data_IF_404083450790
#
_entry.id   IF_404083450790
#
_cell.length_a   1.000
_cell.length_b   1.000
_cell.length_c   1.000
_cell.angle_alpha   90.00
_cell.angle_beta   90.00
_cell.angle_gamma   90.00
#
_symmetry.space_group_name_H-M   'P 1'
#
loop_
_entity.id
_entity.type
_entity.pdbx_description
1 polymer ?
#
# COMPACT_ATOMS: atom_id res chain seq x y z
N UNK A 1 14.38 -73.94 -4.35
CA UNK A 1 13.78 -72.92 -3.72
C UNK A 1 14.49 -72.56 -2.25
N UNK A 2 15.44 -71.49 -2.50
CA UNK A 2 15.67 -70.71 -1.37
C UNK A 2 14.95 -69.34 -1.36
N UNK A 3 15.09 -68.69 0.28
CA UNK A 3 14.16 -68.12 0.32
C UNK A 3 14.39 -66.21 -0.42
N UNK A 4 13.57 -65.76 -0.73
CA UNK A 4 13.89 -64.50 -0.97
C UNK A 4 13.02 -63.59 0.38
N UNK A 5 13.81 -62.55 0.89
CA UNK A 5 13.78 -62.51 2.06
C UNK A 5 12.81 -61.03 1.98
N UNK A 6 11.34 -61.38 2.85
CA UNK A 6 10.28 -61.10 2.73
C UNK A 6 9.98 -59.83 3.77
N UNK A 7 11.09 -59.55 4.25
CA UNK A 7 11.39 -58.49 4.88
C UNK A 7 11.67 -56.81 4.11
N UNK A 8 12.17 -56.97 3.20
CA UNK A 8 12.51 -55.81 2.56
C UNK A 8 11.28 -55.09 1.66
N UNK A 9 10.07 -56.14 0.71
CA UNK A 9 9.75 -55.53 0.42
C UNK A 9 7.99 -54.47 0.92
N UNK A 10 7.67 -54.76 2.38
CA UNK A 10 6.67 -54.24 3.42
C UNK A 10 7.04 -52.43 3.43
N UNK A 11 8.41 -52.53 3.56
CA UNK A 11 9.29 -50.65 3.90
C UNK A 11 8.75 -49.93 2.75
N UNK A 12 8.90 -50.37 1.41
CA UNK A 12 8.46 -48.61 0.48
C UNK A 12 7.39 -48.81 0.00
N UNK A 13 6.05 -49.32 0.15
CA UNK A 13 4.83 -49.52 0.08
C UNK A 13 4.23 -48.79 0.98
N UNK A 14 4.74 -48.50 2.69
CA UNK A 14 3.41 -48.02 3.62
C UNK A 14 4.48 -46.31 3.72
N UNK A 15 4.79 -45.72 2.82
CA UNK A 15 5.14 -43.99 3.14
C UNK A 15 3.86 -43.49 1.67
N UNK A 16 3.49 -43.90 0.88
CA UNK A 16 2.24 -43.30 0.10
C UNK A 16 0.88 -43.34 0.22
N UNK A 17 0.37 -43.51 1.24
CA UNK A 17 -1.15 -43.56 1.42
C UNK A 17 -1.27 -42.54 2.94
N UNK A 18 -0.52 -41.23 2.64
CA UNK A 18 -1.28 -40.24 3.59
C UNK A 18 -2.69 -39.82 3.25
N UNK A 19 -3.44 -41.08 3.54
CA UNK A 19 -4.96 -40.44 3.50
C UNK A 19 -5.07 -39.35 5.10
N UNK A 20 -5.37 -38.66 5.14
CA UNK A 20 -5.30 -37.57 5.50
C UNK A 20 -7.06 -37.89 6.04
N UNK A 21 -6.98 -38.31 7.15
CA UNK A 21 -8.43 -37.91 7.70
C UNK A 21 -8.73 -36.72 8.12
N UNK A 22 -10.03 -36.62 6.84
CA UNK A 22 -10.71 -35.44 7.42
C UNK A 22 -10.97 -35.04 8.74
N UNK A 23 -10.88 -34.90 9.78
CA UNK A 23 -11.69 -34.48 10.83
C UNK A 23 -12.60 -34.13 10.47
N UNK A 24 -14.34 -34.72 10.49
CA UNK A 24 -15.14 -34.20 10.50
C UNK A 24 -15.52 -32.96 11.26
N UNK A 25 -15.70 -31.73 10.97
CA UNK A 25 -16.25 -31.00 12.51
C UNK A 25 -17.59 -31.82 13.22
N UNK A 26 -17.27 -32.29 14.61
CA UNK A 26 -18.70 -32.18 15.54
C UNK A 26 -19.69 -31.67 14.96
N UNK A 27 -20.83 -32.14 14.91
CA UNK A 27 -22.35 -31.47 14.64
C UNK A 27 -22.47 -30.48 16.03
N UNK A 28 -22.34 -29.45 16.02
CA UNK A 28 -22.82 -28.14 17.02
C UNK A 28 -24.23 -28.09 16.80
N UNK A 29 -25.00 -28.55 18.00
CA UNK A 29 -26.33 -28.87 17.89
C UNK A 29 -26.64 -27.07 17.86
N UNK A 30 -27.36 -26.62 16.91
CA UNK A 30 -27.96 -25.70 16.47
C UNK A 30 -28.25 -24.81 17.79
N UNK A 31 -27.74 -23.82 18.49
CA UNK A 31 -28.04 -22.96 19.39
C UNK A 31 -27.20 -21.86 19.72
N UNK A 32 -27.58 -20.48 18.89
CA UNK A 32 -26.64 -18.89 19.08
C UNK A 32 -25.44 -18.98 18.24
N UNK A 33 -25.95 -18.89 16.61
CA UNK A 33 -25.21 -18.04 15.67
C UNK A 33 -24.88 -16.64 15.78
N UNK A 34 -24.51 -16.21 16.88
CA UNK A 34 -23.42 -14.96 16.48
C UNK A 34 -23.88 -14.17 15.06
N UNK A 35 -23.86 -13.64 14.30
CA UNK A 35 -23.69 -13.45 12.79
C UNK A 35 -21.85 -12.83 13.20
N UNK A 36 -21.12 -13.43 13.18
CA UNK A 36 -20.07 -12.94 13.01
C UNK A 36 -19.66 -12.60 11.33
N UNK A 37 -20.27 -11.65 10.40
CA UNK A 37 -19.43 -11.87 9.41
C UNK A 37 -18.05 -12.07 8.81
N UNK A 38 -18.10 -12.97 8.30
CA UNK A 38 -16.32 -13.62 8.18
C UNK A 38 -16.62 -13.36 6.90
N UNK A 39 -16.00 -11.99 6.58
CA UNK A 39 -15.47 -11.08 5.31
C UNK A 39 -14.37 -11.52 4.94
N UNK A 40 -14.17 -12.35 3.97
CA UNK A 40 -12.50 -12.63 3.25
C UNK A 40 -12.36 -12.05 2.54
N UNK A 41 -11.65 -11.08 2.80
CA UNK A 41 -10.63 -10.30 1.68
C UNK A 41 -9.63 -11.56 0.76
N UNK A 42 -9.94 -10.92 -0.92
CA UNK A 42 -8.74 -11.30 -1.72
C UNK A 42 -7.58 -10.71 -1.00
N UNK A 43 -6.61 -11.39 -1.42
CA UNK A 43 -5.43 -10.60 -1.06
C UNK A 43 -5.28 -9.23 -1.59
N UNK A 44 -5.63 -8.08 -0.66
CA UNK A 44 -5.43 -6.18 -1.50
C UNK A 44 -3.72 -6.48 -1.45
N UNK A 45 -3.43 -6.44 -3.18
CA UNK A 45 -2.27 -6.08 -3.29
C UNK A 45 -1.94 -4.76 -2.72
N UNK A 46 -1.76 -4.50 -1.76
CA UNK A 46 -1.30 -2.92 -1.15
C UNK A 46 -0.43 -2.53 -2.34
N UNK A 47 -0.75 -1.94 -3.12
CA UNK A 47 0.20 -1.19 -4.54
C UNK A 47 0.18 0.24 -3.37
N UNK A 48 1.57 0.45 -2.69
CA UNK A 48 1.86 2.05 -2.52
C UNK A 48 2.88 2.39 -3.81
N UNK A 49 2.51 3.62 -4.22
CA UNK A 49 2.81 4.66 -5.04
C UNK A 49 3.39 5.76 -3.93
N UNK A 50 4.31 6.73 -4.64
CA UNK A 50 4.70 7.74 -4.46
C UNK A 50 4.96 8.87 -5.21
N UNK A 51 5.35 10.00 -4.43
CA UNK A 51 5.58 11.26 -5.29
C UNK A 51 7.06 11.20 -4.50
N UNK A 52 7.82 12.06 -5.72
CA UNK A 52 9.20 12.27 -5.41
C UNK A 52 9.66 13.77 -5.15
N UNK A 53 10.35 14.85 -4.30
CA UNK A 53 10.71 15.58 -5.05
C UNK A 53 12.18 16.15 -4.21
N UNK A 54 13.16 16.69 -5.25
CA UNK A 54 14.26 17.32 -5.70
C UNK A 54 14.35 18.39 -4.98
N UNK A 55 14.48 18.73 -3.89
CA UNK A 55 14.66 19.91 -3.06
C UNK A 55 15.85 20.85 -3.72
N UNK A 56 15.38 21.89 -3.93
CA UNK A 56 16.42 23.14 -3.90
C UNK A 56 17.59 23.47 -3.10
N UNK A 57 18.75 23.67 -3.76
CA UNK A 57 19.84 23.62 -2.44
C UNK A 57 19.56 24.83 -1.36
N UNK A 58 19.05 25.84 -1.47
CA UNK A 58 18.45 27.04 -0.73
C UNK A 58 17.48 26.45 0.23
N UNK A 59 17.17 25.07 0.15
CA UNK A 59 15.67 24.88 0.67
C UNK A 59 16.11 24.38 1.94
N UNK A 60 15.16 24.78 3.13
CA UNK A 60 15.15 24.02 4.11
C UNK A 60 15.15 22.29 4.31
N UNK A 61 15.59 21.32 5.22
CA UNK A 61 15.29 19.74 5.17
C UNK A 61 13.87 19.33 5.72
N UNK A 62 12.73 20.51 6.13
CA UNK A 62 11.59 19.98 6.72
C UNK A 62 10.72 20.31 5.79
N UNK A 63 10.25 19.43 4.65
CA UNK A 63 10.09 19.37 3.30
C UNK A 63 8.51 18.87 3.66
N UNK A 64 7.05 19.60 2.85
CA UNK A 64 6.07 19.26 3.18
C UNK A 64 5.23 18.93 1.33
N UNK A 65 4.66 18.43 1.20
CA UNK A 65 3.46 17.99 -0.01
C UNK A 65 2.09 18.50 0.28
N UNK A 66 1.64 19.97 -0.09
CA UNK A 66 0.86 20.27 -0.06
C UNK A 66 -0.39 19.46 -1.35
N UNK A 67 -1.13 18.78 -1.39
CA UNK A 67 -2.22 18.28 -2.62
C UNK A 67 -3.81 18.53 -2.34
N UNK A 68 -4.31 18.75 -3.59
CA UNK A 68 -5.50 19.06 -3.86
C UNK A 68 -6.22 18.70 -4.92
N UNK A 69 -7.32 18.39 -5.19
CA UNK A 69 -8.61 18.46 -6.63
C UNK A 69 -8.77 20.26 -6.87
N UNK A 70 -8.55 20.68 -8.18
CA UNK A 70 -9.38 21.87 -9.03
C UNK A 70 -11.21 21.20 -8.63
N UNK A 71 -11.43 20.16 -8.96
CA UNK A 71 -12.83 19.58 -8.68
C UNK A 71 -12.67 19.64 -6.96
N UNK A 72 -13.80 20.31 -5.95
CA UNK A 72 -13.28 20.66 -4.78
C UNK A 72 -14.46 19.57 -4.28
N UNK A 73 -15.49 18.73 -5.07
CA UNK A 73 -16.01 17.48 -4.86
C UNK A 73 -15.24 15.91 -4.16
N UNK A 74 -13.79 15.90 -5.18
CA UNK A 74 -13.09 15.44 -5.02
C UNK A 74 -12.25 15.36 -4.30
N UNK A 75 -11.65 16.80 -3.40
CA UNK A 75 -11.18 16.94 -1.95
C UNK A 75 -11.76 16.22 -0.68
N UNK A 76 -11.35 15.14 -0.05
CA UNK A 76 -11.80 14.16 0.66
C UNK A 76 -11.99 15.21 2.57
N UNK A 77 -12.84 15.38 3.34
CA UNK A 77 -12.58 15.50 4.49
C UNK A 77 -11.98 14.76 5.03
N UNK A 78 -10.98 15.00 6.45
CA UNK A 78 -10.46 16.09 6.60
C UNK A 78 -9.45 16.85 5.32
N UNK A 79 -9.99 18.81 4.56
CA UNK A 79 -9.20 18.47 3.60
C UNK A 79 -7.58 19.00 3.85
N UNK A 80 -6.92 18.38 3.49
CA UNK A 80 -5.70 18.96 3.61
C UNK A 80 -5.45 20.66 4.14
N UNK A 81 -4.84 20.92 5.41
CA UNK A 81 -4.10 21.75 5.63
C UNK A 81 -2.88 22.18 4.85
N UNK A 82 -2.60 23.67 4.40
CA UNK A 82 -1.52 24.23 4.21
C UNK A 82 -0.47 24.25 5.48
N UNK A 83 0.71 22.96 5.69
CA UNK A 83 2.01 23.17 4.14
C UNK A 83 1.48 21.62 3.50
N UNK A 84 0.89 20.98 4.29
CA UNK A 84 0.36 19.66 3.91
C UNK A 84 1.40 18.93 4.73
N UNK A 85 1.38 17.63 3.96
CA UNK A 85 2.15 16.13 4.81
C UNK A 85 3.22 16.56 4.87
N UNK A 86 4.44 16.28 5.93
CA UNK A 86 5.43 16.09 6.17
C UNK A 86 6.17 15.03 5.03
N UNK A 87 7.05 15.25 4.30
CA UNK A 87 8.01 14.35 3.54
C UNK A 87 8.94 13.89 4.12
N UNK A 88 9.38 12.36 3.74
CA UNK A 88 10.75 11.38 3.83
C UNK A 88 11.34 11.56 3.47
N UNK A 89 12.73 11.40 4.30
CA UNK A 89 13.86 11.78 3.17
C UNK A 89 14.53 10.78 2.75
N UNK A 90 14.84 10.16 1.99
CA UNK A 90 15.66 9.21 1.28
C UNK A 90 16.95 9.72 -0.05
N UNK A 91 18.03 9.73 0.35
CA UNK A 91 19.43 10.07 -0.87
C UNK A 91 19.26 11.04 -1.60
N UNK A 92 19.07 12.20 -1.12
CA UNK A 92 18.89 13.10 -1.65
C UNK A 92 17.33 14.09 -2.40
N UNK A 93 16.68 12.76 -2.15
CA UNK A 93 15.54 13.38 -2.47
C UNK A 93 14.21 12.71 -1.59
N UNK A 94 12.85 13.75 -1.49
CA UNK A 94 11.57 13.69 -0.34
C UNK A 94 11.00 13.22 -1.17
N UNK A 95 10.11 12.09 -0.30
CA UNK A 95 8.93 11.68 -0.68
C UNK A 95 7.91 11.46 0.03
N UNK A 96 6.51 11.25 -0.53
CA UNK A 96 5.23 10.89 0.21
C UNK A 96 5.07 9.78 -0.21
N UNK A 97 4.53 8.48 0.51
CA UNK A 97 3.85 7.87 -0.05
C UNK A 97 2.15 7.42 0.16
N UNK A 98 1.22 7.01 -1.05
CA UNK A 98 0.07 7.02 -1.24
C UNK A 98 -0.21 5.23 -0.78
N UNK A 99 -1.05 5.31 -0.05
CA UNK A 99 -1.69 3.37 -0.10
C UNK A 99 -2.91 3.64 -0.93
N UNK A 100 -3.12 3.21 -2.13
CA UNK A 100 -4.04 3.31 -3.14
C UNK A 100 -4.15 4.80 -4.25
N UNK A 101 -3.63 4.05 -4.85
CA UNK A 101 -3.64 4.62 -6.55
C UNK A 101 -5.22 5.20 -6.88
N UNK A 102 -6.11 4.85 -6.89
CA UNK A 102 -7.25 5.21 -7.13
C UNK A 102 -7.87 6.34 -6.42
N UNK A 103 -7.40 7.27 -5.73
CA UNK A 103 -7.96 8.41 -4.89
C UNK A 103 -7.02 9.37 -5.88
N UNK A 104 -5.79 9.17 -6.91
CA UNK A 104 -5.13 10.31 -7.50
C UNK A 104 -5.39 10.03 -9.14
N UNK A 105 -6.72 9.61 -9.29
CA UNK A 105 -7.64 9.97 -10.62
C UNK A 105 -7.79 11.26 -10.73
N UNK A 106 -8.15 11.95 -11.72
CA UNK A 106 -8.61 13.14 -11.40
C UNK A 106 -8.25 14.64 -10.85
N UNK A 107 -7.51 15.44 -12.55
CA UNK A 107 -6.53 16.33 -11.88
C UNK A 107 -6.47 17.26 -10.82
N UNK A 108 -5.89 16.11 -10.31
CA UNK A 108 -5.31 16.63 -8.79
C UNK A 108 -3.88 17.42 -9.08
N UNK A 109 -3.50 18.42 -8.31
CA UNK A 109 -2.46 19.27 -8.04
C UNK A 109 -1.53 19.22 -6.75
N UNK A 110 -0.55 19.20 -7.00
CA UNK A 110 0.55 19.47 -5.72
C UNK A 110 1.22 20.54 -5.53
N UNK A 111 1.57 21.19 -4.62
CA UNK A 111 2.53 22.25 -4.24
C UNK A 111 3.32 21.33 -3.09
N UNK A 112 5.16 21.69 -3.27
CA UNK A 112 6.37 21.41 -2.49
C UNK A 112 6.52 22.89 -1.42
N UNK A 113 6.59 22.79 -0.50
CA UNK A 113 7.38 24.23 0.43
C UNK A 113 8.10 23.29 1.67
N UNK A 114 9.47 24.26 1.84
CA UNK A 114 9.36 23.95 2.86
C UNK A 114 9.60 24.34 4.92
N UNK A 115 8.05 25.28 4.28
CA UNK A 115 7.42 26.14 5.18
C UNK A 115 7.74 27.72 4.89
N UNK A 116 8.67 28.21 4.31
CA UNK A 116 9.40 29.36 3.72
C UNK A 116 9.18 29.40 2.35
N UNK A 117 9.95 29.05 1.20
CA UNK A 117 9.82 28.92 0.19
C UNK A 117 8.78 27.70 -0.25
N UNK A 118 8.47 27.79 -1.77
CA UNK A 118 7.50 26.82 -2.17
C UNK A 118 7.47 26.92 -3.86
N UNK A 119 7.11 25.65 -4.29
CA UNK A 119 6.93 25.83 -5.98
C UNK A 119 5.64 24.71 -6.41
N UNK A 120 5.17 25.06 -7.28
CA UNK A 120 4.82 26.43 -7.73
C UNK A 120 4.95 27.38 -6.96
N UNK A 121 5.10 29.03 -7.64
CA UNK A 121 5.13 30.07 -6.94
C UNK A 121 4.03 30.20 -6.03
N UNK A 122 3.95 31.62 -5.41
CA UNK A 122 2.93 31.98 -4.29
C UNK A 122 1.92 32.27 -5.24
N UNK A 123 0.45 31.96 -5.00
CA UNK A 123 -0.58 32.01 -5.84
C UNK A 123 -0.42 31.76 -7.65
N UNK A 124 0.40 30.65 -7.34
CA UNK A 124 0.12 29.68 -8.97
C UNK A 124 -0.32 28.41 -8.68
N UNK A 125 -0.77 27.91 -9.68
CA UNK A 125 -1.11 26.76 -10.00
C UNK A 125 -0.38 25.49 -9.54
N UNK A 126 -0.74 24.64 -8.57
CA UNK A 126 0.22 23.36 -8.11
C UNK A 126 0.30 22.84 -9.42
N UNK A 127 1.70 21.40 -9.37
CA UNK A 127 1.91 20.89 -10.33
C UNK A 127 0.32 19.82 -10.43
N UNK A 128 0.56 18.94 -11.71
CA UNK A 128 -0.12 17.89 -12.00
C UNK A 128 0.26 16.79 -11.07
N UNK A 129 -0.32 16.09 -10.28
CA UNK A 129 0.47 15.30 -9.46
C UNK A 129 -0.12 13.95 -10.33
N UNK A 130 1.43 13.68 -10.64
CA UNK A 130 1.79 12.36 -11.13
C UNK A 130 2.50 11.18 -10.59
N UNK A 131 1.54 10.34 -10.30
CA UNK A 131 2.18 9.10 -9.34
C UNK A 131 3.25 8.52 -9.75
N UNK A 132 4.46 8.52 -8.88
CA UNK A 132 5.60 8.12 -9.10
C UNK A 132 7.07 8.80 -10.01
N UNK A 133 6.59 10.21 -9.65
CA UNK A 133 6.90 11.31 -10.99
C UNK A 133 7.88 11.80 -9.52
N UNK A 134 9.00 12.58 -10.37
CA UNK A 134 9.79 13.08 -9.83
C UNK A 134 9.95 14.90 -10.05
N UNK A 135 9.52 15.37 -9.25
CA UNK A 135 9.42 16.93 -9.18
C UNK A 135 10.98 17.60 -8.78
N UNK A 136 10.67 18.75 -9.40
CA UNK A 136 11.70 19.66 -8.95
C UNK A 136 11.19 21.26 -9.39
N UNK A 137 11.84 22.54 -9.80
CA UNK A 137 11.44 23.50 -9.57
C UNK A 137 11.34 23.84 -11.46
N UNK A 138 11.67 23.40 -11.79
CA UNK A 138 10.69 23.35 -13.51
C UNK A 138 9.67 22.17 -14.05
#
# INVERSE_FOLDING_TARGET
MKSLNIFTIFCTLFLSQIFSTFASPLPIPAENIINIEKKSFTPFELHTSAIYFLKPSNWGDDIYAYHYSEDNSMNTYPYQKWPGRKMKKMDGFYYDIFYNQYFMTGNRKVIFTDGKNQVPGVMETGFNLVIDAVYNQD
#
